data_IF_006674310997
#
_entry.id   IF_006674310997
#
_cell.length_a   1.000
_cell.length_b   1.000
_cell.length_c   1.000
_cell.angle_alpha   90.00
_cell.angle_beta   90.00
_cell.angle_gamma   90.00
#
_symmetry.space_group_name_H-M   'P 1'
#
loop_
_entity.id
_entity.type
_entity.pdbx_description
1 polymer ?
#
# COMPACT_ATOMS: atom_id res chain seq x y z
N UNK A 1 -23.26 -18.90 -27.22
CA UNK A 1 -21.80 -17.49 -27.32
C UNK A 1 -21.45 -17.66 -25.82
N UNK A 2 -20.42 -17.53 -25.66
CA UNK A 2 -19.16 -17.88 -23.84
C UNK A 2 -18.85 -16.24 -24.15
N UNK A 3 -19.01 -15.70 -23.01
CA UNK A 3 -18.61 -14.28 -22.62
C UNK A 3 -17.05 -14.67 -22.13
N UNK A 4 -16.70 -13.37 -22.96
CA UNK A 4 -15.32 -12.98 -22.69
C UNK A 4 -14.43 -12.03 -22.00
N UNK A 5 -12.87 -11.32 -21.43
CA UNK A 5 -12.33 -10.71 -20.66
C UNK A 5 -12.05 -9.77 -21.60
N UNK A 6 -12.66 -8.17 -22.30
CA UNK A 6 -12.85 -7.38 -22.62
C UNK A 6 -11.02 -7.07 -23.33
N UNK A 7 -10.23 -7.30 -21.98
CA UNK A 7 -8.94 -7.19 -21.99
C UNK A 7 -7.74 -8.21 -22.93
N UNK A 8 -8.04 -9.57 -22.05
CA UNK A 8 -7.25 -10.34 -22.21
C UNK A 8 -7.58 -11.59 -23.34
N UNK A 9 -9.20 -11.18 -23.38
CA UNK A 9 -9.83 -12.74 -24.04
C UNK A 9 -9.69 -14.07 -23.51
N UNK A 10 -9.49 -13.75 -22.51
CA UNK A 10 -10.43 -14.85 -21.59
C UNK A 10 -11.52 -15.56 -21.52
N UNK A 11 -11.94 -16.89 -21.93
CA UNK A 11 -13.50 -16.75 -22.00
C UNK A 11 -13.72 -17.39 -20.35
N UNK A 12 -15.08 -16.87 -19.99
CA UNK A 12 -15.74 -17.32 -19.08
C UNK A 12 -16.25 -18.46 -18.62
N UNK A 13 -15.43 -19.03 -17.30
CA UNK A 13 -15.74 -20.26 -16.74
C UNK A 13 -16.57 -19.91 -15.08
N UNK A 14 -17.42 -21.06 -15.07
CA UNK A 14 -18.13 -21.13 -13.77
C UNK A 14 -17.65 -21.08 -12.06
N UNK A 15 -15.94 -21.15 -12.40
CA UNK A 15 -15.02 -20.60 -11.35
C UNK A 15 -14.48 -19.57 -11.20
N UNK A 16 -13.99 -18.54 -12.77
CA UNK A 16 -14.40 -17.43 -12.58
C UNK A 16 -15.25 -16.44 -13.73
N UNK A 17 -15.92 -16.39 -13.23
CA UNK A 17 -17.06 -15.40 -13.98
C UNK A 17 -16.37 -14.26 -13.93
N UNK A 18 -17.05 -13.63 -15.25
CA UNK A 18 -16.32 -12.25 -15.34
C UNK A 18 -17.23 -11.37 -14.98
N UNK A 19 -16.56 -10.20 -14.12
CA UNK A 19 -16.80 -9.34 -13.27
C UNK A 19 -17.01 -7.88 -14.12
N UNK A 20 -18.13 -7.28 -14.64
CA UNK A 20 -18.24 -5.93 -15.83
C UNK A 20 -17.04 -6.64 -16.76
N UNK A 21 -17.61 -7.69 -17.45
CA UNK A 21 -16.88 -8.16 -18.50
C UNK A 21 -15.02 -8.23 -18.62
N UNK A 22 -14.75 -8.32 -17.38
CA UNK A 22 -13.20 -8.23 -16.98
C UNK A 22 -13.28 -9.73 -16.18
N UNK A 23 -11.89 -10.47 -16.39
CA UNK A 23 -11.84 -11.47 -15.69
C UNK A 23 -10.92 -11.37 -14.60
N UNK A 24 -10.88 -11.86 -13.93
CA UNK A 24 -10.58 -11.59 -12.10
C UNK A 24 -9.22 -11.17 -11.92
N UNK A 25 -7.99 -11.49 -12.84
CA UNK A 25 -6.78 -11.20 -12.93
C UNK A 25 -6.86 -9.73 -13.69
N UNK A 26 -7.73 -9.18 -14.70
CA UNK A 26 -7.93 -7.66 -15.68
C UNK A 26 -8.68 -6.71 -14.59
N UNK A 27 -9.66 -7.64 -14.32
CA UNK A 27 -10.05 -6.70 -12.79
C UNK A 27 -9.20 -6.38 -11.98
N UNK A 28 -8.17 -7.25 -11.78
CA UNK A 28 -7.49 -6.78 -9.92
C UNK A 28 -6.49 -5.72 -10.63
N UNK A 29 -5.96 -6.34 -11.87
CA UNK A 29 -4.94 -4.77 -12.38
C UNK A 29 -5.37 -4.12 -12.61
N UNK A 30 -6.51 -3.90 -12.71
CA UNK A 30 -7.47 -2.36 -12.86
C UNK A 30 -8.05 -1.39 -11.91
N UNK A 31 -7.99 -2.39 -10.88
CA UNK A 31 -8.76 -2.19 -9.48
C UNK A 31 -7.71 -2.79 -8.83
N UNK A 32 -6.25 -2.10 -8.54
CA UNK A 32 -5.69 -2.44 -7.43
C UNK A 32 -5.94 -2.62 -6.00
N UNK A 33 -5.72 -3.61 -5.28
CA UNK A 33 -6.00 -3.84 -3.74
C UNK A 33 -5.73 -2.41 -3.21
N UNK A 34 -4.57 -2.30 -3.33
CA UNK A 34 -4.00 -1.27 -2.91
C UNK A 34 -3.80 0.26 -3.14
N UNK A 35 -4.60 1.37 -2.63
CA UNK A 35 -4.19 2.86 -2.88
C UNK A 35 -3.12 3.28 -2.11
N UNK A 36 -1.44 3.42 -3.11
CA UNK A 36 -0.96 4.59 -2.49
C UNK A 36 -0.81 5.54 -2.93
N UNK A 37 -0.76 7.01 -1.73
CA UNK A 37 -0.41 8.39 -2.41
C UNK A 37 1.04 8.72 -2.98
N UNK A 38 1.11 9.03 -4.09
CA UNK A 38 2.18 9.69 -5.06
C UNK A 38 3.44 9.96 -4.09
N UNK A 39 3.51 10.74 -3.55
CA UNK A 39 4.24 11.38 -2.05
C UNK A 39 3.93 10.78 -1.41
N UNK A 40 5.37 10.38 -0.23
CA UNK A 40 4.54 10.79 1.56
C UNK A 40 5.87 11.34 1.43
N UNK A 41 5.95 12.46 2.71
CA UNK A 41 6.95 12.86 3.33
C UNK A 41 6.43 13.09 4.93
N UNK A 42 7.79 12.83 5.47
CA UNK A 42 7.71 12.74 7.25
C UNK A 42 9.04 13.26 7.75
N UNK A 43 8.64 14.03 8.81
CA UNK A 43 8.89 15.09 9.59
C UNK A 43 9.82 14.82 10.87
N UNK A 44 11.16 14.16 10.89
CA UNK A 44 11.73 14.10 12.24
C UNK A 44 12.41 14.82 13.07
N UNK A 45 12.23 15.07 14.76
CA UNK A 45 12.93 15.84 14.80
C UNK A 45 14.20 15.71 15.41
N UNK A 46 15.65 15.73 14.80
CA UNK A 46 17.09 15.81 15.09
C UNK A 46 17.05 15.34 16.80
N UNK A 47 16.64 16.75 17.39
CA UNK A 47 16.98 16.46 18.69
C UNK A 47 16.31 15.25 19.94
N UNK A 48 15.08 15.49 19.36
CA UNK A 48 14.56 14.39 20.53
C UNK A 48 13.68 13.00 19.37
N UNK A 49 14.13 12.67 18.45
CA UNK A 49 13.69 11.94 17.53
C UNK A 49 11.93 12.06 17.98
N UNK A 50 11.59 12.93 17.88
CA UNK A 50 9.57 12.70 17.82
C UNK A 50 9.43 13.02 16.63
N UNK A 51 8.38 12.58 15.55
CA UNK A 51 8.21 12.44 14.47
C UNK A 51 6.71 12.85 14.60
N UNK A 52 6.41 13.46 12.95
CA UNK A 52 5.29 14.28 12.73
C UNK A 52 4.53 13.84 11.82
N UNK A 53 3.10 13.33 12.47
CA UNK A 53 1.94 12.62 11.54
C UNK A 53 1.26 12.90 11.78
N UNK A 54 -0.34 13.38 10.71
CA UNK A 54 -1.13 14.12 10.56
C UNK A 54 -1.34 15.28 11.22
N UNK A 55 -0.11 16.47 11.31
CA UNK A 55 0.00 17.09 12.00
C UNK A 55 0.29 17.58 13.51
N UNK A 56 0.47 16.11 14.24
CA UNK A 56 0.78 15.62 15.80
C UNK A 56 2.20 15.16 15.59
N UNK A 57 2.77 15.56 16.78
CA UNK A 57 4.53 15.21 16.91
C UNK A 57 4.10 13.67 18.01
N UNK A 58 4.55 12.92 17.39
CA UNK A 58 4.71 11.93 18.22
C UNK A 58 6.04 11.23 18.64
N UNK A 59 6.12 11.06 20.04
CA UNK A 59 7.53 10.38 20.31
C UNK A 59 7.51 9.24 19.90
N UNK A 60 8.98 8.73 19.41
CA UNK A 60 9.28 7.43 18.91
C UNK A 60 9.35 6.38 20.29
N UNK A 61 8.84 5.13 20.23
CA UNK A 61 9.25 4.15 21.55
C UNK A 61 10.58 3.58 20.93
N UNK A 62 10.88 3.20 19.70
CA UNK A 62 12.00 2.49 18.86
C UNK A 62 13.02 3.40 18.91
N UNK A 63 14.18 2.50 18.61
CA UNK A 63 15.55 3.51 18.54
C UNK A 63 16.03 3.87 17.52
N UNK A 64 14.92 3.64 16.31
CA UNK A 64 14.89 3.82 15.13
C UNK A 64 13.46 4.79 14.31
N UNK A 65 13.77 6.44 15.26
CA UNK A 65 12.83 6.90 14.92
C UNK A 65 12.16 7.24 13.61
N UNK A 66 13.21 7.44 12.79
CA UNK A 66 13.36 7.42 10.63
C UNK A 66 12.21 6.43 10.46
N UNK A 67 12.50 5.08 10.58
CA UNK A 67 11.72 3.55 10.43
C UNK A 67 9.90 3.81 11.12
N UNK A 68 9.82 4.09 12.35
CA UNK A 68 8.72 4.02 13.07
C UNK A 68 8.11 5.13 12.40
N UNK A 69 8.26 6.26 11.65
CA UNK A 69 7.86 7.07 11.54
C UNK A 69 7.57 7.23 9.96
N UNK A 70 8.22 6.54 9.24
CA UNK A 70 8.12 5.78 7.73
C UNK A 70 6.70 4.65 7.90
N UNK A 71 7.16 3.77 8.46
CA UNK A 71 6.27 2.83 8.44
C UNK A 71 5.05 3.48 8.82
N UNK A 72 4.67 4.60 9.75
CA UNK A 72 3.44 4.45 10.21
C UNK A 72 2.54 6.04 9.39
N UNK A 73 3.54 6.56 9.15
CA UNK A 73 3.12 7.26 7.65
C UNK A 73 2.35 6.54 6.48
N UNK A 74 2.93 5.44 6.30
CA UNK A 74 2.43 4.63 5.17
C UNK A 74 1.15 3.78 5.67
N UNK A 75 1.08 3.58 7.15
CA UNK A 75 -0.08 3.03 7.75
C UNK A 75 -1.31 3.96 7.40
N UNK A 76 -1.36 5.19 7.79
CA UNK A 76 -2.33 6.40 8.15
C UNK A 76 -2.87 6.93 6.44
N UNK A 77 -1.82 6.14 5.66
CA UNK A 77 -2.20 7.25 3.84
C UNK A 77 -2.30 5.75 2.81
N UNK A 78 -2.29 4.86 3.34
CA UNK A 78 -2.17 3.64 2.29
C UNK A 78 -3.90 3.41 2.54
N UNK A 79 -4.84 3.31 1.56
CA UNK A 79 -6.15 3.00 1.63
C UNK A 79 -6.02 1.69 0.93
N UNK A 80 -7.12 0.82 1.48
CA UNK A 80 -7.29 -0.51 0.73
C UNK A 80 -9.33 -0.53 -0.04
N UNK A 81 -8.73 -0.69 -1.01
CA UNK A 81 -10.14 -0.61 -2.12
C UNK A 81 -11.47 -1.80 -2.32
N UNK A 82 -11.03 -2.82 -1.15
CA UNK A 82 -11.92 -3.92 -0.91
C UNK A 82 -11.68 -4.11 0.18
N UNK A 83 -11.95 -5.67 0.34
CA UNK A 83 -11.71 -6.19 2.32
C UNK A 83 -10.55 -6.31 2.26
N UNK A 84 -9.97 -6.12 3.91
CA UNK A 84 -8.84 -7.33 4.01
C UNK A 84 -7.96 -6.28 5.37
N UNK A 85 -7.08 -6.71 5.07
CA UNK A 85 -5.96 -6.24 5.46
C UNK A 85 -4.31 -5.92 5.69
N UNK A 86 -3.28 -5.03 5.68
CA UNK A 86 -2.26 -4.54 5.25
C UNK A 86 -1.32 -4.36 6.30
N UNK A 87 0.31 -5.27 5.99
CA UNK A 87 1.25 -4.33 6.91
C UNK A 87 1.89 -3.84 6.39
N UNK A 88 2.71 -2.70 7.00
CA UNK A 88 3.55 -1.60 6.42
C UNK A 88 5.13 -1.95 7.10
N UNK A 89 6.30 -2.63 5.76
CA UNK A 89 7.06 -2.92 6.51
C UNK A 89 8.76 -2.10 6.31
N UNK A 90 9.46 -1.12 6.71
CA UNK A 90 10.65 -0.63 6.45
C UNK A 90 11.09 -1.60 5.94
N UNK A 91 11.99 -1.38 5.33
CA UNK A 91 13.41 -2.53 4.77
C UNK A 91 14.51 -1.80 4.42
N UNK A 92 14.55 -0.28 4.25
CA UNK A 92 15.82 0.46 4.44
C UNK A 92 15.84 1.46 4.19
N UNK A 93 17.02 2.02 3.65
CA UNK A 93 16.97 3.43 3.11
C UNK A 93 17.28 3.17 1.78
N UNK A 94 16.93 4.13 0.49
CA UNK A 94 16.65 4.18 -0.60
C UNK A 94 17.84 5.43 -1.03
N UNK A 95 18.38 5.89 0.18
CA UNK A 95 19.45 7.18 -0.47
C UNK A 95 18.52 8.75 -0.30
N UNK A 96 19.37 10.00 -0.09
CA UNK A 96 19.01 11.03 0.44
C UNK A 96 17.71 11.14 0.98
N UNK A 97 18.10 10.38 2.36
CA UNK A 97 16.94 10.67 3.17
C UNK A 97 15.55 9.98 2.81
N UNK A 98 15.52 8.86 2.23
CA UNK A 98 14.36 7.90 1.80
C UNK A 98 14.22 7.03 2.21
N UNK A 99 13.04 6.20 2.64
CA UNK A 99 13.17 5.33 3.44
C UNK A 99 11.66 4.17 2.32
N UNK A 100 12.76 3.28 1.83
CA UNK A 100 11.90 1.84 1.65
C UNK A 100 10.50 1.63 2.55
N UNK A 101 9.38 1.46 2.09
CA UNK A 101 8.54 0.83 2.96
C UNK A 101 7.97 -0.12 2.12
N UNK A 102 7.40 -1.54 2.32
CA UNK A 102 7.57 -2.53 1.33
C UNK A 102 5.72 -2.61 2.21
N UNK A 103 4.49 -2.61 1.39
CA UNK A 103 3.31 -2.85 2.15
C UNK A 103 2.67 -4.15 1.23
N UNK A 104 2.16 -4.93 1.56
CA UNK A 104 1.95 -6.58 1.73
C UNK A 104 0.37 -6.18 2.27
N UNK A 105 -0.76 -6.37 1.28
CA UNK A 105 -2.45 -6.28 1.99
C UNK A 105 -2.50 -7.52 1.42
N UNK A 106 -3.23 -8.11 2.13
CA UNK A 106 -4.09 -9.94 1.71
C UNK A 106 -5.60 -8.97 1.76
N UNK A 107 -6.59 -9.64 1.00
CA UNK A 107 -7.74 -9.22 1.20
C UNK A 107 -8.21 -9.82 -0.58
N UNK A 108 -9.54 -9.31 -0.66
CA UNK A 108 -10.28 -8.93 -2.21
C UNK A 108 -10.81 -7.80 -2.91
N UNK A 109 -10.90 -7.34 -3.78
CA UNK A 109 -11.27 -6.54 -4.37
C UNK A 109 -12.88 -6.02 -4.78
N UNK A 110 -13.23 -7.32 -4.62
CA UNK A 110 -14.52 -7.99 -5.33
C UNK A 110 -15.09 -9.27 -4.31
N UNK A 111 -16.55 -9.13 -4.27
CA UNK A 111 -16.91 -10.56 -3.49
C UNK A 111 -16.86 -11.81 -3.93
N UNK A 112 -16.26 -11.93 -5.85
CA UNK A 112 -16.37 -12.88 -6.39
C UNK A 112 -14.88 -13.42 -7.04
N UNK A 113 -14.04 -12.23 -6.04
CA UNK A 113 -12.55 -13.04 -6.32
C UNK A 113 -12.10 -13.32 -4.85
N UNK A 114 -11.56 -14.67 -5.10
CA UNK A 114 -10.67 -15.08 -3.55
C UNK A 114 -9.44 -14.09 -3.11
N UNK A 115 -9.45 -14.52 -1.90
CA UNK A 115 -8.37 -13.40 -1.51
C UNK A 115 -6.90 -13.77 -2.00
N UNK A 116 -6.46 -12.73 -1.92
CA UNK A 116 -5.32 -12.62 -2.52
C UNK A 116 -4.16 -11.80 -1.92
N UNK A 117 -3.14 -11.71 -2.27
CA UNK A 117 -2.24 -11.06 -1.62
C UNK A 117 -1.33 -10.55 -3.14
N UNK A 118 -1.47 -8.69 -2.33
CA UNK A 118 -0.47 -7.56 -3.23
C UNK A 118 0.63 -7.06 -2.51
N UNK A 119 1.54 -6.72 -3.41
CA UNK A 119 2.88 -6.12 -2.50
C UNK A 119 2.95 -4.81 -3.39
N UNK A 120 3.50 -4.03 -2.71
CA UNK A 120 3.50 -2.44 -3.35
C UNK A 120 4.80 -1.90 -2.78
N UNK A 121 5.58 -1.19 -3.27
CA UNK A 121 6.70 -0.33 -2.45
C UNK A 121 6.64 0.89 -2.16
N UNK A 122 6.78 1.75 -1.22
CA UNK A 122 6.37 3.20 -1.00
C UNK A 122 7.64 3.57 -0.46
N UNK A 123 8.25 4.63 -1.48
CA UNK A 123 9.24 5.54 -0.56
C UNK A 123 8.70 6.93 0.06
N UNK A 124 8.77 7.10 1.28
CA UNK A 124 8.93 7.87 2.12
C UNK A 124 10.21 9.04 2.13
N UNK A 125 9.74 10.30 1.76
CA UNK A 125 11.08 11.54 2.17
C UNK A 125 10.77 12.11 3.62
N UNK A 126 11.98 11.97 3.93
CA UNK A 126 12.30 12.01 5.76
C UNK A 126 12.81 13.37 5.50
N UNK A 127 12.23 14.63 5.72
CA UNK A 127 13.06 15.39 6.55
C UNK A 127 13.00 15.48 8.23
N UNK A 128 14.61 16.24 8.51
CA UNK A 128 14.73 16.44 9.32
C UNK A 128 14.30 18.20 9.50
N UNK A 129 13.68 18.21 10.90
CA UNK A 129 13.62 19.32 11.63
C UNK A 129 14.76 19.62 12.73
N UNK A 130 15.25 20.64 13.40
CA UNK A 130 15.31 21.33 14.71
C UNK A 130 14.48 21.75 15.45
#
# INVERSE_FOLDING_TARGET
MRRFCAICGKLESEEEPLIENLCWECYRDRHKLIKIPRRLKVEVCSSCGAYKVNGRWVRSKSGNPVFEASAEVVKRSVKLTGEGAFEAIPEGFSGRGRVKVRVVARGSVHPLIPEYREEATVEVEVKRVS
#
